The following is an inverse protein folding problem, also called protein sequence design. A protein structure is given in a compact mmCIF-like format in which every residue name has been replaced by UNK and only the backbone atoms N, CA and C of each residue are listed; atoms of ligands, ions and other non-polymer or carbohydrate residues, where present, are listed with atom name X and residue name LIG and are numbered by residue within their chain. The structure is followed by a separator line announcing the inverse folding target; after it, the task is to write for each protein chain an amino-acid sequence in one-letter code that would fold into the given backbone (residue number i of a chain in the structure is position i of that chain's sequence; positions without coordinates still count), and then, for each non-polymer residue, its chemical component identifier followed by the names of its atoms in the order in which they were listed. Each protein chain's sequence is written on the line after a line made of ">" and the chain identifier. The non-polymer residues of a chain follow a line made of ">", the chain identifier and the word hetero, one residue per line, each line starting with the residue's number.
data_IF_903281225079
#
_entry.id   IF_903281225079
#
_cell.length_a   1.000
_cell.length_b   1.000
_cell.length_c   1.000
_cell.angle_alpha   90.00
_cell.angle_beta   90.00
_cell.angle_gamma   90.00
#
_symmetry.space_group_name_H-M   'P 1'
#
loop_
_entity.id
_entity.type
_entity.pdbx_description
1 polymer ?
#
# COMPACT_ATOMS: atom_id res chain seq x y z
N UNK A 1 20.33 0.47 62.88
CA UNK A 1 22.05 0.73 62.19
C UNK A 1 21.23 0.46 60.19
N UNK A 2 21.33 1.72 60.28
CA UNK A 2 22.22 2.96 59.35
C UNK A 2 21.91 2.24 57.48
N UNK A 3 21.38 3.20 56.63
CA UNK A 3 20.99 4.05 56.15
C UNK A 3 22.13 4.47 55.23
N UNK A 4 21.30 5.05 53.79
CA UNK A 4 22.31 5.77 53.03
C UNK A 4 21.69 4.95 51.25
N UNK A 5 20.75 5.62 50.47
CA UNK A 5 20.60 7.21 49.83
C UNK A 5 21.42 7.09 49.19
N UNK A 6 21.40 7.39 47.49
CA UNK A 6 21.75 7.68 46.69
C UNK A 6 21.05 7.29 45.43
N UNK A 7 19.76 9.16 45.33
CA UNK A 7 19.74 9.90 44.52
C UNK A 7 19.77 9.77 43.14
N UNK A 8 18.60 9.94 41.99
CA UNK A 8 18.39 10.40 41.07
C UNK A 8 19.17 10.91 39.84
N UNK A 9 19.35 10.64 38.25
CA UNK A 9 18.20 11.57 37.80
C UNK A 9 17.72 11.58 37.39
N UNK A 10 15.91 11.87 37.52
CA UNK A 10 15.12 12.28 36.59
C UNK A 10 15.36 12.68 35.74
N UNK A 11 15.02 11.96 34.09
CA UNK A 11 15.02 12.84 33.08
C UNK A 11 15.01 11.84 31.55
N UNK A 12 13.82 12.37 30.35
CA UNK A 12 13.02 12.64 30.67
C UNK A 12 11.82 11.27 29.61
N UNK A 13 10.66 11.78 30.26
CA UNK A 13 9.30 11.12 30.00
C UNK A 13 9.81 11.56 28.08
N UNK A 14 10.11 10.72 27.34
CA UNK A 14 9.93 10.36 25.98
C UNK A 14 8.56 10.76 25.94
N UNK A 15 7.68 11.63 26.00
CA UNK A 15 6.16 12.05 25.33
C UNK A 15 6.18 11.33 24.06
N UNK A 16 5.61 10.04 23.51
CA UNK A 16 5.70 9.38 22.81
C UNK A 16 3.97 9.89 22.12
N UNK A 17 3.39 11.06 22.70
CA UNK A 17 1.63 11.23 22.52
C UNK A 17 2.05 11.93 20.92
N UNK A 18 2.42 12.58 20.66
CA UNK A 18 2.76 13.74 19.31
C UNK A 18 2.86 12.72 18.16
N UNK A 19 2.94 11.53 17.26
CA UNK A 19 3.32 10.86 16.15
C UNK A 19 2.21 10.24 15.78
N UNK A 20 0.89 10.46 16.38
CA UNK A 20 -0.37 10.01 16.07
C UNK A 20 -0.78 11.42 14.92
N UNK A 21 -0.54 12.37 15.28
CA UNK A 21 -1.51 13.25 14.00
C UNK A 21 -0.48 13.66 12.72
N UNK A 22 0.74 13.81 13.19
CA UNK A 22 1.80 13.20 11.95
C UNK A 22 1.94 12.51 10.81
N UNK A 23 1.93 11.41 11.62
CA UNK A 23 1.65 10.23 10.98
C UNK A 23 0.37 9.95 9.96
N UNK A 24 -0.71 10.24 10.61
CA UNK A 24 -2.05 10.39 9.57
C UNK A 24 -2.39 11.34 8.70
N UNK A 25 -1.57 12.56 8.88
CA UNK A 25 -1.83 13.74 7.82
C UNK A 25 -0.72 13.02 6.61
N UNK A 26 -0.03 12.70 7.16
CA UNK A 26 1.52 11.28 6.12
C UNK A 26 0.48 10.21 5.36
N UNK A 27 -0.08 9.48 6.20
CA UNK A 27 -1.22 8.36 5.28
C UNK A 27 -2.41 8.94 4.66
N UNK A 28 -2.67 10.24 5.10
CA UNK A 28 -3.57 10.88 3.86
C UNK A 28 -3.06 11.72 2.65
N UNK A 29 -1.82 12.17 3.04
CA UNK A 29 -1.41 12.73 1.71
C UNK A 29 -0.97 11.79 0.31
N UNK A 30 -0.30 10.18 0.95
CA UNK A 30 0.10 9.33 0.25
C UNK A 30 -1.53 8.74 -0.52
N UNK A 31 -2.70 8.74 0.64
CA UNK A 31 -4.03 8.45 0.08
C UNK A 31 -4.13 9.28 -1.37
N UNK A 32 -4.01 10.77 -0.97
CA UNK A 32 -4.78 11.52 -2.09
C UNK A 32 -3.77 11.72 -3.27
N UNK A 33 -2.53 11.51 -2.78
CA UNK A 33 -1.36 11.18 -3.96
C UNK A 33 -1.36 9.75 -4.81
N UNK A 34 -1.68 8.59 -4.40
CA UNK A 34 -1.92 7.71 -4.81
C UNK A 34 -3.24 7.54 -5.47
N UNK A 35 -4.71 8.25 -4.99
CA UNK A 35 -5.99 8.10 -5.29
C UNK A 35 -5.90 8.56 -6.87
N UNK A 36 -5.36 10.29 -6.98
CA UNK A 36 -4.92 11.27 -7.96
C UNK A 36 -3.82 10.04 -9.21
N UNK A 37 -2.91 9.58 -8.74
CA UNK A 37 -2.04 8.86 -9.69
C UNK A 37 -2.67 7.39 -10.20
N UNK A 38 -3.71 7.05 -9.56
CA UNK A 38 -3.84 6.05 -10.18
C UNK A 38 -5.15 6.48 -10.75
N UNK A 39 -5.92 7.78 -10.77
CA UNK A 39 -7.52 8.14 -12.09
C UNK A 39 -6.33 8.72 -12.83
N UNK A 40 -4.93 9.52 -13.06
CA UNK A 40 -4.57 10.05 -13.92
C UNK A 40 -3.58 9.39 -14.75
N UNK A 41 -2.47 8.19 -14.12
CA UNK A 41 -1.48 7.25 -15.07
C UNK A 41 -1.72 5.90 -14.77
N UNK A 42 -2.56 5.71 -13.70
CA UNK A 42 -2.81 4.38 -13.52
C UNK A 42 -1.40 3.64 -12.61
N UNK A 43 -0.77 4.85 -11.77
CA UNK A 43 0.34 4.39 -11.06
C UNK A 43 0.97 4.71 -9.81
N UNK A 44 -1.33 4.36 -9.14
CA UNK A 44 -0.97 4.94 -7.71
C UNK A 44 -0.02 3.53 -7.14
N UNK A 45 0.38 2.54 -7.72
CA UNK A 45 0.88 1.17 -7.37
C UNK A 45 2.48 1.53 -7.05
N UNK A 46 3.04 2.25 -7.35
CA UNK A 46 4.82 2.75 -7.07
C UNK A 46 4.46 4.01 -5.81
N UNK A 47 3.54 4.56 -5.37
CA UNK A 47 3.15 5.58 -4.61
C UNK A 47 3.10 5.03 -3.36
N UNK A 48 1.69 4.10 -3.41
CA UNK A 48 1.50 2.97 -2.01
C UNK A 48 2.66 2.19 -1.94
N UNK A 49 3.40 1.80 -2.73
CA UNK A 49 4.23 0.62 -2.40
C UNK A 49 5.73 1.66 -1.70
N UNK A 50 6.05 2.45 -1.93
CA UNK A 50 6.64 3.37 -1.12
C UNK A 50 6.58 3.53 0.32
N UNK A 51 4.55 4.19 0.22
CA UNK A 51 4.40 4.22 1.36
C UNK A 51 4.42 3.49 2.65
N UNK A 52 4.00 1.67 1.94
CA UNK A 52 3.44 0.90 2.61
C UNK A 52 5.29 -0.16 3.47
N UNK A 53 6.28 0.50 2.16
CA UNK A 53 7.97 0.02 2.74
C UNK A 53 8.18 0.98 3.46
N UNK A 54 8.02 2.65 3.59
CA UNK A 54 8.89 3.02 4.75
C UNK A 54 8.02 2.65 6.07
N UNK A 55 6.92 2.70 5.84
CA UNK A 55 6.03 2.14 6.81
C UNK A 55 6.54 0.58 7.43
N UNK A 56 7.10 0.37 7.32
CA UNK A 56 7.55 -1.18 7.75
C UNK A 56 7.02 -2.50 7.50
N UNK A 57 5.86 -2.15 6.51
CA UNK A 57 4.74 -3.20 6.15
C UNK A 57 5.93 -4.75 6.08
N UNK A 58 5.54 -5.78 6.94
CA UNK A 58 5.93 -6.58 6.43
C UNK A 58 5.20 -7.38 5.07
N UNK A 59 5.67 -8.61 4.19
CA UNK A 59 5.04 -9.01 3.21
C UNK A 59 3.78 -9.36 3.09
N UNK A 60 3.48 -10.09 3.86
CA UNK A 60 2.01 -9.76 3.70
C UNK A 60 1.41 -9.15 4.36
N UNK A 61 1.37 -8.63 5.44
CA UNK A 61 0.49 -7.08 5.76
C UNK A 61 0.78 -6.02 4.13
N UNK A 62 1.94 -6.07 3.72
CA UNK A 62 2.20 -4.92 2.29
C UNK A 62 0.98 -5.13 1.21
N UNK A 63 0.54 -6.75 0.93
CA UNK A 63 0.03 -7.35 0.16
C UNK A 63 -1.36 -6.89 0.37
N UNK A 64 -2.13 -7.50 1.57
CA UNK A 64 -3.40 -7.66 1.96
C UNK A 64 -3.53 -5.69 2.53
N UNK A 65 -2.89 -5.00 2.76
CA UNK A 65 -3.30 -3.91 2.67
C UNK A 65 -3.30 -2.45 1.33
N UNK A 66 -2.25 -3.21 0.15
CA UNK A 66 -2.13 -2.69 -1.21
C UNK A 66 -3.75 -3.20 -1.80
N UNK A 67 -3.87 -4.74 -1.35
CA UNK A 67 -4.93 -5.40 -2.19
C UNK A 67 -6.26 -4.44 -1.90
N UNK A 68 -6.76 -4.18 -0.80
CA UNK A 68 -7.76 -3.62 0.25
C UNK A 68 -7.64 -2.22 -0.75
N UNK A 69 -6.79 -1.34 -0.41
CA UNK A 69 -6.37 -0.07 -0.60
C UNK A 69 -6.88 0.11 -2.36
N UNK A 70 -6.24 -0.69 -3.44
CA UNK A 70 -7.16 -0.95 -4.84
C UNK A 70 -8.10 -1.05 -4.98
N UNK A 71 -8.49 -1.93 -4.22
CA UNK A 71 -10.28 -2.29 -4.21
C UNK A 71 -11.07 -0.97 -4.24
N UNK A 72 -10.79 -0.69 -2.81
CA UNK A 72 -11.83 0.76 -2.56
C UNK A 72 -11.49 1.47 -3.41
N UNK A 73 -10.36 1.77 -3.84
CA UNK A 73 -9.53 3.38 -4.57
C UNK A 73 -10.58 2.66 -6.29
N UNK A 74 -10.73 1.63 -7.00
CA UNK A 74 -10.78 1.23 -7.60
C UNK A 74 -12.44 1.10 -7.77
N UNK A 75 -12.91 0.35 -6.85
CA UNK A 75 -14.92 0.54 -6.63
C UNK A 75 -14.93 2.15 -6.80
N UNK A 76 -14.79 3.02 -5.97
CA UNK A 76 -15.00 4.02 -5.81
C UNK A 76 -14.67 4.99 -7.89
N UNK A 77 -13.63 4.48 -8.14
CA UNK A 77 -13.98 4.89 -9.66
C UNK A 77 -15.38 3.98 -10.64
N UNK A 78 -15.96 2.85 -10.41
CA UNK A 78 -16.80 2.54 -11.19
C UNK A 78 -18.11 3.27 -11.29
N UNK A 79 -18.53 4.28 -10.18
CA UNK A 79 -19.61 4.97 -10.65
C UNK A 79 -19.41 6.03 -11.94
N UNK A 80 -17.90 6.79 -12.15
CA UNK A 80 -17.25 7.63 -13.29
C UNK A 80 -17.70 6.98 -14.19
N UNK A 81 -16.93 5.56 -14.24
CA UNK A 81 -16.89 4.53 -15.46
C UNK A 81 -18.59 4.59 -16.11
N UNK A 82 -19.15 4.21 -14.69
CA UNK A 82 -20.66 4.24 -15.66
C UNK A 82 -21.40 5.51 -16.30
N UNK A 83 -21.19 6.56 -15.52
CA UNK A 83 -21.22 8.13 -16.04
C UNK A 83 -20.32 8.05 -17.47
N UNK A 84 -19.27 7.71 -17.47
CA UNK A 84 -18.60 7.82 -18.78
C UNK A 84 -19.18 6.78 -20.08
N UNK A 85 -20.31 5.96 -19.60
CA UNK A 85 -20.60 4.64 -20.39
C UNK A 85 -19.57 3.95 -20.91
N UNK A 86 -18.66 3.64 -20.44
CA UNK A 86 -17.60 2.43 -20.57
C UNK A 86 -17.41 1.27 -20.36
N UNK A 87 -18.90 0.70 -19.13
CA UNK A 87 -19.61 -0.34 -18.77
C UNK A 87 -20.49 -0.79 -19.89
N UNK A 88 -20.07 -2.09 -20.83
CA UNK A 88 -20.98 -2.63 -21.80
C UNK A 88 -21.32 -3.69 -21.17
N UNK A 89 -22.33 -4.52 -21.49
CA UNK A 89 -23.08 -5.82 -20.97
C UNK A 89 -21.61 -6.85 -21.48
N UNK A 90 -20.86 -6.93 -22.43
CA UNK A 90 -19.90 -7.77 -22.71
C UNK A 90 -18.55 -7.45 -21.87
N UNK A 91 -18.56 -5.86 -21.49
CA UNK A 91 -17.43 -6.02 -20.49
C UNK A 91 -17.45 -6.46 -19.51
N UNK A 92 -18.79 -6.60 -18.57
CA UNK A 92 -19.36 -6.92 -17.51
C UNK A 92 -18.72 -8.46 -17.28
N UNK A 93 -19.04 -9.03 -18.14
CA UNK A 93 -19.21 -10.79 -18.82
C UNK A 93 -17.87 -10.78 -18.68
N UNK A 94 -16.71 -10.01 -19.18
CA UNK A 94 -15.29 -10.46 -18.95
C UNK A 94 -14.82 -10.47 -18.01
N UNK A 95 -14.99 -9.23 -17.40
CA UNK A 95 -14.76 -9.08 -15.85
C UNK A 95 -15.31 -10.40 -14.77
N UNK A 96 -16.49 -10.59 -15.11
CA UNK A 96 -17.03 -11.86 -14.71
C UNK A 96 -16.09 -13.34 -14.67
N UNK A 97 -15.68 -13.58 -15.71
CA UNK A 97 -15.00 -14.24 -16.42
C UNK A 97 -13.64 -14.83 -15.90
N UNK A 98 -13.57 -12.81 -16.08
CA UNK A 98 -11.77 -12.93 -15.07
C UNK A 98 -11.94 -13.36 -13.67
N UNK A 99 -12.72 -12.76 -12.93
CA UNK A 99 -12.81 -12.88 -11.50
C UNK A 99 -12.85 -14.09 -11.14
N UNK A 100 -13.46 -15.41 -11.89
CA UNK A 100 -13.34 -16.55 -11.81
C UNK A 100 -12.04 -16.71 -11.42
N UNK A 101 -10.60 -16.51 -11.92
CA UNK A 101 -9.05 -16.96 -12.05
C UNK A 101 -8.70 -16.22 -11.01
N UNK A 102 -9.38 -14.84 -10.50
CA UNK A 102 -8.87 -14.07 -9.22
C UNK A 102 -8.64 -15.25 -7.90
N UNK A 103 -9.44 -16.05 -7.67
CA UNK A 103 -9.30 -17.18 -6.49
C UNK A 103 -8.00 -18.06 -6.82
N UNK A 104 -8.02 -19.04 -7.64
CA UNK A 104 -6.46 -19.55 -8.27
C UNK A 104 -4.93 -18.73 -7.99
N UNK A 105 -5.53 -17.41 -8.72
CA UNK A 105 -4.00 -16.32 -8.76
C UNK A 105 -4.17 -16.14 -7.42
N UNK A 106 -4.81 -15.63 -6.48
CA UNK A 106 -4.70 -15.48 -4.87
C UNK A 106 -3.82 -16.75 -4.70
N UNK A 107 -4.50 -17.82 -4.73
CA UNK A 107 -3.46 -18.83 -4.23
C UNK A 107 -2.25 -19.58 -4.10
N UNK A 108 -2.37 -18.86 -6.16
CA UNK A 108 -0.90 -19.41 -6.58
C UNK A 108 0.32 -18.31 -5.36
N UNK A 109 -0.14 -16.80 -6.08
CA UNK A 109 0.23 -15.91 -5.33
C UNK A 109 0.58 -16.31 -3.89
N UNK A 110 -0.09 -16.11 -3.19
CA UNK A 110 0.52 -16.56 -1.43
C UNK A 110 1.33 -17.48 -1.83
N UNK A 111 1.34 -18.71 -2.28
CA UNK A 111 2.40 -19.73 -1.87
C UNK A 111 3.48 -19.57 -2.66
N UNK A 112 3.62 -18.53 -3.76
CA UNK A 112 5.12 -17.98 -4.30
C UNK A 112 5.33 -16.86 -2.99
N UNK A 113 4.80 -16.01 -2.71
CA UNK A 113 4.74 -14.93 -1.95
C UNK A 113 5.92 -15.37 -0.56
N UNK A 114 5.20 -16.30 0.14
CA UNK A 114 5.76 -17.48 1.40
C UNK A 114 7.07 -17.95 1.25
N UNK A 115 7.19 -18.20 0.23
CA UNK A 115 8.43 -18.67 -0.10
C UNK A 115 9.76 -17.74 -0.78
N UNK A 116 9.40 -16.37 -0.78
CA UNK A 116 10.33 -15.33 -0.85
C UNK A 116 10.45 -14.41 0.56
N UNK A 117 12.18 -14.31 1.05
CA UNK A 117 12.77 -13.91 1.81
C UNK A 117 11.88 -12.68 1.99
N UNK A 118 11.95 -11.75 3.20
CA UNK A 118 11.47 -10.56 3.27
C UNK A 118 12.31 -9.15 2.28
N UNK A 119 13.57 -9.28 2.73
CA UNK A 119 14.58 -8.41 1.92
C UNK A 119 14.58 -8.88 0.31
N UNK A 120 14.28 -9.84 -0.40
CA UNK A 120 14.22 -10.19 -2.09
C UNK A 120 12.98 -9.55 -1.79
N UNK A 121 11.82 -9.74 -1.45
CA UNK A 121 10.59 -9.23 -1.52
C UNK A 121 10.82 -7.54 -1.41
N UNK A 122 11.12 -6.94 -0.55
CA UNK A 122 11.70 -5.27 -0.57
C UNK A 122 12.52 -5.12 -1.92
N UNK A 123 13.49 -5.56 -2.10
CA UNK A 123 14.48 -5.41 -3.32
C UNK A 123 13.30 -5.19 -4.88
N UNK A 124 12.94 -5.92 -4.63
CA UNK A 124 12.27 -6.68 -5.66
C UNK A 124 10.61 -5.21 -6.37
N UNK A 125 10.29 -4.96 -4.88
CA UNK A 125 9.28 -3.92 -4.90
C UNK A 125 9.71 -2.39 -5.42
N UNK A 126 10.94 -2.43 -5.11
CA UNK A 126 11.71 -0.86 -4.86
C UNK A 126 12.38 -1.17 -6.35
N UNK A 127 12.75 -2.54 -6.85
CA UNK A 127 12.96 -2.57 -7.94
C UNK A 127 11.98 -2.15 -9.31
N UNK A 128 11.16 -2.90 -9.21
CA UNK A 128 9.42 -2.74 -9.81
C UNK A 128 9.39 -1.16 -9.74
N UNK A 129 9.36 -0.38 -8.56
CA UNK A 129 8.42 0.80 -8.20
C UNK A 129 9.91 2.01 -9.47
N UNK A 130 11.18 1.35 -9.47
CA UNK A 130 12.06 2.72 -10.16
C UNK A 130 11.57 2.04 -11.17
N UNK A 131 11.47 1.02 -11.76
CA UNK A 131 11.14 0.60 -13.34
C UNK A 131 9.96 1.53 -13.91
N UNK A 132 8.95 1.00 -13.23
CA UNK A 132 7.16 1.94 -13.18
C UNK A 132 7.19 3.12 -13.10
N UNK A 133 8.34 4.24 -12.36
CA UNK A 133 8.18 5.40 -12.37
C UNK A 133 9.30 5.60 -13.30
N UNK A 134 10.46 5.69 -14.07
CA UNK A 134 11.00 5.61 -14.81
C UNK A 134 10.23 5.37 -16.40
N UNK A 135 9.55 4.52 -16.52
CA UNK A 135 8.25 4.04 -17.89
C UNK A 135 7.09 5.40 -17.67
N UNK A 136 6.90 5.78 -16.31
CA UNK A 136 6.24 7.07 -16.76
C UNK A 136 6.97 8.14 -16.77
N UNK A 137 8.20 8.59 -16.53
CA UNK A 137 8.84 9.42 -16.89
C UNK A 137 9.25 9.77 -19.53
N UNK A 138 9.61 8.62 -19.20
CA UNK A 138 9.58 8.11 -20.61
C UNK A 138 8.73 8.22 -21.64
N UNK A 139 7.58 7.67 -21.32
CA UNK A 139 6.10 7.41 -22.06
C UNK A 139 5.21 8.26 -21.73
#
# INVERSE_FOLDING_TARGET
>A
RAAARAAAPEGPAADTADDGAGARLKAGSYGVLGGFTTMVANAGGPVMSLYLLSAGFRKLGFLGTSAWFFLIVNVAKVPFSIGLGLIDGRSLLLDALLALFVVPGAYIGKACVDRINQRLFEQLVIGATVLGGLQLLLR
#
